data_IF_655158445562
#
_entry.id   IF_655158445562
#
_cell.length_a   1.000
_cell.length_b   1.000
_cell.length_c   1.000
_cell.angle_alpha   90.00
_cell.angle_beta   90.00
_cell.angle_gamma   90.00
#
_symmetry.space_group_name_H-M   'P 1'
#
loop_
_entity.id
_entity.type
_entity.pdbx_description
1 polymer ?
#
# COMPACT_ATOMS: atom_id res chain seq x y z
N UNK A 1 -28.71 2.96 -9.86
CA UNK A 1 -27.16 3.33 -10.96
C UNK A 1 -27.30 4.90 -11.20
N UNK A 2 -25.92 5.14 -10.24
CA UNK A 2 -25.42 6.61 -10.65
C UNK A 2 -23.98 6.59 -10.50
N UNK A 3 -23.57 6.78 -11.81
CA UNK A 3 -22.75 7.33 -12.50
C UNK A 3 -22.12 8.66 -12.30
N UNK A 4 -21.51 8.54 -10.93
CA UNK A 4 -20.60 10.38 -10.80
C UNK A 4 -19.81 9.92 -11.84
N UNK A 5 -19.34 10.23 -12.76
CA UNK A 5 -18.25 10.62 -13.29
C UNK A 5 -17.94 11.90 -13.36
N UNK A 6 -17.35 12.15 -12.26
CA UNK A 6 -16.95 13.92 -11.80
C UNK A 6 -15.77 14.34 -12.58
N UNK A 7 -16.34 15.31 -13.25
CA UNK A 7 -15.37 15.59 -14.89
C UNK A 7 -14.07 16.45 -14.61
N UNK A 8 -13.22 16.01 -13.66
CA UNK A 8 -12.31 17.03 -13.28
C UNK A 8 -11.02 16.53 -12.29
N UNK A 9 -10.96 15.15 -12.46
CA UNK A 9 -9.62 14.49 -12.16
C UNK A 9 -8.48 14.61 -13.09
N UNK A 10 -7.99 15.99 -13.38
CA UNK A 10 -6.69 15.97 -14.12
C UNK A 10 -5.57 15.62 -13.49
N UNK A 11 -5.16 14.50 -13.51
CA UNK A 11 -4.01 13.84 -13.20
C UNK A 11 -3.53 13.95 -14.76
N UNK A 12 -2.28 14.74 -14.86
CA UNK A 12 -0.95 14.92 -15.43
C UNK A 12 0.03 13.70 -15.09
N UNK A 13 0.08 12.44 -15.65
CA UNK A 13 1.58 11.95 -14.72
C UNK A 13 2.18 12.52 -16.35
N UNK A 14 3.44 12.40 -15.80
CA UNK A 14 4.55 13.14 -16.46
C UNK A 14 6.15 12.65 -16.38
N UNK A 15 6.08 11.42 -17.30
CA UNK A 15 7.52 10.65 -17.24
C UNK A 15 8.65 11.82 -17.12
N UNK A 16 9.22 12.22 -16.72
CA UNK A 16 10.48 13.24 -16.55
C UNK A 16 11.54 12.09 -16.58
N UNK A 17 11.93 12.06 -18.00
CA UNK A 17 13.18 11.51 -18.12
C UNK A 17 15.11 11.61 -17.64
N UNK A 18 14.98 10.91 -16.45
CA UNK A 18 16.61 10.97 -15.77
C UNK A 18 16.57 9.64 -15.37
N UNK A 19 16.56 8.90 -16.79
CA UNK A 19 16.78 7.54 -16.25
C UNK A 19 15.81 6.29 -16.35
N UNK A 20 15.03 6.23 -17.35
CA UNK A 20 13.76 5.23 -17.84
C UNK A 20 12.69 4.65 -16.78
N UNK A 21 13.20 4.77 -15.30
CA UNK A 21 12.79 4.30 -14.33
C UNK A 21 11.75 4.74 -13.64
N UNK A 22 11.18 6.20 -13.75
CA UNK A 22 10.57 6.98 -12.53
C UNK A 22 9.26 7.78 -13.42
N UNK A 23 8.56 7.24 -12.65
CA UNK A 23 6.85 8.18 -13.18
C UNK A 23 6.65 8.79 -12.02
N UNK A 24 6.35 9.83 -12.06
CA UNK A 24 5.83 11.38 -11.58
C UNK A 24 4.41 11.65 -11.93
N UNK A 25 3.92 11.13 -10.55
CA UNK A 25 2.44 11.77 -11.14
C UNK A 25 2.13 13.07 -10.50
N UNK A 26 1.40 14.23 -11.00
CA UNK A 26 1.34 15.12 -10.28
C UNK A 26 0.18 15.27 -10.30
N UNK A 27 -1.05 16.11 -9.85
CA UNK A 27 -1.93 16.53 -9.22
C UNK A 27 -2.39 17.90 -9.54
N UNK A 28 -2.77 18.60 -10.47
CA UNK A 28 -2.46 20.01 -10.66
C UNK A 28 -3.28 21.08 -9.32
N UNK A 29 -3.48 21.16 -8.21
CA UNK A 29 -4.01 21.89 -7.37
C UNK A 29 -2.49 21.78 -6.54
N UNK A 30 -2.36 23.28 -6.11
CA UNK A 30 -1.17 23.97 -5.21
C UNK A 30 -0.70 22.65 -4.08
N UNK A 31 -2.10 22.45 -3.59
CA UNK A 31 -1.83 21.91 -2.23
C UNK A 31 -2.25 20.07 -1.94
N UNK A 32 -1.97 19.35 -3.09
CA UNK A 32 -2.34 18.22 -3.52
C UNK A 32 -1.26 17.07 -3.56
N UNK A 33 -0.60 16.40 -2.72
CA UNK A 33 0.72 15.64 -2.52
C UNK A 33 0.92 15.08 -3.94
N UNK A 34 2.17 15.16 -4.52
CA UNK A 34 2.34 14.22 -5.75
C UNK A 34 2.80 13.33 -4.73
N UNK A 35 2.86 11.89 -6.14
CA UNK A 35 3.04 10.82 -5.51
C UNK A 35 4.33 10.13 -6.95
N UNK A 36 5.61 10.01 -6.28
CA UNK A 36 6.92 9.49 -7.07
C UNK A 36 6.90 8.10 -6.70
N UNK A 37 6.55 8.10 -7.96
CA UNK A 37 7.28 5.71 -8.52
C UNK A 37 8.60 5.91 -9.03
N UNK A 38 9.05 4.48 -8.23
CA UNK A 38 10.61 3.83 -9.11
C UNK A 38 10.11 2.95 -9.30
N UNK A 39 10.34 2.46 -10.12
CA UNK A 39 10.09 1.15 -10.98
C UNK A 39 11.63 0.17 -10.49
N UNK A 40 11.30 -0.66 -9.67
CA UNK A 40 12.66 -1.71 -9.00
C UNK A 40 12.85 -2.44 -9.89
N UNK A 41 12.16 -3.23 -10.61
CA UNK A 41 12.13 -4.36 -11.01
C UNK A 41 10.43 -4.78 -12.46
N UNK A 42 11.25 -4.62 -13.39
CA UNK A 42 10.09 -4.85 -14.46
C UNK A 42 10.13 -6.15 -15.49
N UNK A 43 9.02 -7.30 -15.64
CA UNK A 43 9.78 -8.55 -16.14
C UNK A 43 8.21 -8.54 -17.11
N UNK A 44 7.26 -7.93 -17.34
CA UNK A 44 5.93 -8.08 -17.91
C UNK A 44 5.68 -7.03 -18.87
N UNK A 45 6.19 -5.51 -18.65
CA UNK A 45 6.24 -4.63 -19.63
C UNK A 45 7.48 -4.11 -20.45
N UNK A 46 8.67 -4.90 -20.42
CA UNK A 46 9.84 -4.60 -20.99
C UNK A 46 10.02 -3.32 -20.80
N UNK A 47 10.18 -2.70 -19.80
CA UNK A 47 10.66 -1.03 -19.44
C UNK A 47 9.46 -0.07 -20.46
N UNK A 48 8.44 -0.52 -20.66
CA UNK A 48 7.75 0.35 -21.63
C UNK A 48 6.65 1.34 -20.47
N UNK A 49 7.13 2.52 -19.80
CA UNK A 49 6.86 3.89 -18.85
C UNK A 49 5.31 3.75 -19.09
N UNK A 50 4.72 3.91 -20.31
CA UNK A 50 3.97 4.29 -21.07
C UNK A 50 2.28 3.27 -20.04
N UNK A 51 2.81 2.24 -20.30
CA UNK A 51 1.40 1.12 -19.87
C UNK A 51 1.73 1.02 -18.49
N UNK A 52 3.10 1.13 -17.68
CA UNK A 52 3.49 1.33 -16.41
C UNK A 52 2.20 2.66 -16.04
N UNK A 53 2.67 3.53 -16.15
CA UNK A 53 2.00 5.00 -16.03
C UNK A 53 -0.12 4.82 -15.97
N UNK A 54 -0.31 4.07 -17.00
CA UNK A 54 -1.55 3.80 -17.25
C UNK A 54 -2.40 2.86 -16.44
N UNK A 55 -1.36 1.96 -16.10
CA UNK A 55 -1.90 0.71 -14.69
C UNK A 55 -1.81 1.31 -13.62
N UNK A 56 -0.74 2.09 -13.14
CA UNK A 56 -1.04 2.98 -11.99
C UNK A 56 -2.09 4.17 -12.14
N UNK A 57 -2.13 4.80 -12.91
CA UNK A 57 -2.89 5.66 -12.96
C UNK A 57 -4.89 4.52 -12.49
N UNK A 58 -5.01 3.72 -13.54
CA UNK A 58 -6.20 2.56 -13.46
C UNK A 58 -6.46 2.37 -12.10
N UNK A 59 -5.34 1.86 -11.43
CA UNK A 59 -5.33 1.50 -9.99
C UNK A 59 -5.54 2.73 -9.29
N UNK A 60 -5.53 3.62 -9.00
CA UNK A 60 -5.91 4.66 -8.43
C UNK A 60 -7.78 5.46 -8.49
N UNK A 61 -8.08 4.18 -9.49
CA UNK A 61 -9.89 4.55 -9.65
C UNK A 61 -10.57 3.09 -8.85
N UNK A 62 -9.83 2.55 -8.59
CA UNK A 62 -10.51 0.67 -7.94
C UNK A 62 -10.41 0.86 -6.53
N UNK A 63 -10.59 2.02 -5.89
CA UNK A 63 -10.38 2.63 -4.58
C UNK A 63 -12.34 1.83 -3.83
N UNK A 64 -12.55 0.91 -3.01
CA UNK A 64 -13.66 0.02 -2.84
C UNK A 64 -14.14 1.54 -1.91
N UNK A 65 -13.20 2.17 -1.29
CA UNK A 65 -13.70 3.47 0.27
C UNK A 65 -14.42 4.14 -0.38
N UNK A 66 -13.99 4.78 -1.76
CA UNK A 66 -14.12 6.08 -2.23
C UNK A 66 -14.45 6.45 -3.37
N UNK A 67 -15.41 7.17 -4.12
CA UNK A 67 -15.86 7.51 -5.44
C UNK A 67 -15.06 8.30 -5.86
N UNK A 68 -13.77 8.78 -5.39
CA UNK A 68 -12.94 9.85 -6.21
C UNK A 68 -11.93 8.92 -6.35
N UNK A 69 -10.83 9.30 -7.24
CA UNK A 69 -9.28 8.94 -7.70
C UNK A 69 -8.59 9.39 -6.69
N UNK A 70 -8.19 8.45 -6.19
CA UNK A 70 -6.85 8.69 -5.07
C UNK A 70 -5.44 9.02 -5.15
N UNK A 71 -4.68 9.75 -4.95
CA UNK A 71 -3.69 9.81 -5.45
C UNK A 71 -2.40 8.73 -5.16
N UNK A 72 -2.57 7.78 -4.35
CA UNK A 72 -1.78 6.47 -4.30
C UNK A 72 -2.55 5.12 -4.79
N UNK A 73 -2.07 4.33 -5.17
CA UNK A 73 -2.67 3.01 -5.91
C UNK A 73 -3.57 2.17 -4.80
N UNK A 74 -4.98 1.68 -5.10
CA UNK A 74 -5.77 1.12 -4.25
C UNK A 74 -4.90 -0.27 -3.68
N UNK A 75 -4.14 -0.54 -4.23
CA UNK A 75 -3.51 -1.92 -3.77
C UNK A 75 -1.93 -1.49 -2.25
N UNK A 76 -1.77 -0.05 -2.51
CA UNK A 76 -1.01 -0.04 -1.63
C UNK A 76 -1.75 1.10 -0.32
N UNK A 77 -2.70 1.22 -0.79
CA UNK A 77 -4.03 2.00 0.49
C UNK A 77 -4.04 0.90 1.54
N UNK A 78 -4.48 -0.22 0.66
CA UNK A 78 -4.96 -1.66 1.24
C UNK A 78 -4.47 -1.93 2.26
N UNK A 79 -2.42 -2.01 2.09
CA UNK A 79 -1.86 -2.42 2.41
C UNK A 79 -1.40 -1.64 4.06
N UNK A 80 -1.60 -0.63 3.53
CA UNK A 80 -1.86 0.35 4.87
C UNK A 80 -2.85 0.40 5.98
N UNK A 81 -3.86 -0.54 5.65
CA UNK A 81 -5.25 -0.44 6.32
C UNK A 81 -4.89 -2.01 7.16
N UNK A 82 -4.40 -3.02 6.01
CA UNK A 82 -3.63 -4.04 7.37
C UNK A 82 -2.87 -4.01 7.86
N UNK A 83 -1.91 -3.37 7.44
CA UNK A 83 -0.88 -3.59 8.38
C UNK A 83 -1.07 -2.53 9.48
N UNK A 84 -1.98 -1.24 9.50
CA UNK A 84 -2.85 -0.66 10.56
C UNK A 84 -3.67 -1.50 11.55
N UNK A 85 -4.15 -2.15 10.96
CA UNK A 85 -5.25 -3.02 11.61
C UNK A 85 -4.56 -4.48 12.34
N UNK A 86 -3.16 -4.55 11.60
CA UNK A 86 -2.48 -5.63 12.62
C UNK A 86 -1.54 -5.65 13.14
N UNK A 87 -1.91 -4.49 13.87
CA UNK A 87 -1.36 -4.22 15.48
C UNK A 87 -2.49 -5.00 16.51
N UNK A 88 -3.66 -4.81 16.08
CA UNK A 88 -4.96 -5.55 16.79
C UNK A 88 -5.21 -7.16 16.72
N UNK A 89 -4.63 -7.64 15.96
CA UNK A 89 -4.35 -8.87 15.53
C UNK A 89 -3.42 -9.66 16.50
N UNK A 90 -2.35 -8.82 17.31
CA UNK A 90 -1.45 -9.43 17.87
C UNK A 90 -2.48 -9.19 19.50
N UNK A 91 -2.31 -10.49 20.31
CA UNK A 91 -2.60 -10.16 21.71
C UNK A 91 -1.56 -9.24 22.27
N UNK A 92 -2.32 -8.35 23.51
CA UNK A 92 -1.82 -7.66 24.03
C UNK A 92 -0.71 -8.86 25.33
N UNK A 93 -1.16 -9.97 25.45
CA UNK A 93 -0.75 -11.16 26.79
C UNK A 93 0.38 -11.73 25.96
N UNK A 94 0.71 -11.34 24.34
CA UNK A 94 2.15 -12.09 23.79
C UNK A 94 3.13 -11.30 24.44
N UNK A 95 4.23 -11.94 25.12
CA UNK A 95 5.68 -11.53 25.12
C UNK A 95 6.16 -10.59 23.81
N UNK A 96 5.53 -10.65 22.51
CA UNK A 96 5.73 -10.10 21.26
C UNK A 96 5.89 -8.63 21.25
N UNK A 97 4.66 -8.00 22.20
CA UNK A 97 4.75 -6.37 22.56
C UNK A 97 6.11 -6.23 23.32
N UNK A 98 6.68 -5.58 21.66
CA UNK A 98 8.24 -4.51 22.55
C UNK A 98 7.42 -3.48 23.39
N UNK A 99 7.80 -3.82 24.73
CA UNK A 99 7.68 -2.64 25.40
C UNK A 99 8.35 -1.58 25.00
N UNK A 100 7.86 -0.53 25.09
CA UNK A 100 8.32 0.77 25.00
C UNK A 100 10.10 1.30 25.27
N UNK A 101 11.04 0.25 26.11
CA UNK A 101 12.14 -0.13 26.86
C UNK A 101 13.14 -1.23 25.68
N UNK A 102 12.93 -1.79 24.39
CA UNK A 102 13.33 -2.77 24.23
C UNK A 102 14.07 -2.42 23.05
N UNK A 103 15.38 -2.14 22.95
CA UNK A 103 16.18 -1.95 22.16
C UNK A 103 17.46 -3.39 21.31
N UNK A 104 16.91 -3.65 20.34
CA UNK A 104 17.44 -5.09 19.92
C UNK A 104 19.30 -4.47 19.65
N UNK A 105 19.53 -4.89 20.66
CA UNK A 105 20.98 -4.75 20.46
C UNK A 105 21.68 -5.86 20.06
N UNK A 106 22.31 -5.85 18.61
CA UNK A 106 22.75 -6.58 17.64
C UNK A 106 23.46 -8.20 18.45
N UNK A 107 23.54 -8.44 19.52
CA UNK A 107 24.57 -9.34 20.36
C UNK A 107 23.62 -10.99 20.64
N UNK A 108 22.87 -11.56 19.09
CA UNK A 108 22.86 -13.15 19.64
C UNK A 108 21.82 -13.40 20.17
N UNK A 109 20.77 -12.46 20.48
CA UNK A 109 19.12 -13.24 19.77
C UNK A 109 18.44 -13.18 18.54
N UNK A 110 18.28 -14.62 18.25
CA UNK A 110 18.08 -14.82 17.14
C UNK A 110 16.25 -14.39 16.76
N UNK A 111 15.79 -13.86 16.28
CA UNK A 111 14.66 -13.13 15.42
C UNK A 111 13.66 -14.62 15.38
N UNK A 112 13.06 -15.09 16.25
CA UNK A 112 11.91 -16.31 15.60
C UNK A 112 11.22 -15.79 15.06
N UNK A 113 10.80 -15.90 13.91
CA UNK A 113 10.00 -15.84 12.78
C UNK A 113 8.66 -16.40 13.17
N UNK A 114 9.00 -17.74 13.53
CA UNK A 114 7.77 -18.55 13.88
C UNK A 114 6.96 -17.82 15.04
N UNK A 115 7.17 -17.38 16.10
CA UNK A 115 7.13 -17.05 17.56
C UNK A 115 5.58 -16.06 17.01
N UNK A 116 6.18 -14.93 15.95
CA UNK A 116 5.24 -14.05 15.61
C UNK A 116 3.90 -14.21 14.74
N UNK A 117 4.58 -15.33 13.81
CA UNK A 117 3.37 -16.36 13.00
C UNK A 117 2.15 -16.47 13.79
N UNK A 118 2.55 -17.59 15.23
CA UNK A 118 2.02 -18.14 16.00
C UNK A 118 1.04 -17.39 16.74
N UNK A 119 1.75 -15.66 17.01
CA UNK A 119 0.60 -14.83 17.97
C UNK A 119 -0.50 -14.16 16.75
N UNK A 120 0.15 -13.57 15.56
CA UNK A 120 -0.61 -13.49 14.66
C UNK A 120 -2.00 -14.34 14.07
N UNK A 121 -1.96 -15.47 13.75
CA UNK A 121 -2.91 -16.49 13.59
C UNK A 121 -4.05 -16.71 14.55
N UNK A 122 -3.99 -16.31 15.55
CA UNK A 122 -4.78 -16.61 16.32
C UNK A 122 -6.06 -15.94 16.30
N UNK A 123 -6.28 -14.34 15.50
CA UNK A 123 -6.69 -13.24 15.72
C UNK A 123 -7.62 -13.04 14.61
N UNK A 124 -7.19 -13.95 13.09
CA UNK A 124 -8.21 -13.96 11.84
C UNK A 124 -8.78 -15.59 11.85
N UNK A 125 -10.62 -15.25 12.39
CA UNK A 125 -11.23 -16.40 11.88
C UNK A 125 -11.17 -16.79 10.79
N UNK A 126 -11.27 -18.00 10.29
CA UNK A 126 -11.31 -18.77 8.95
C UNK A 126 -12.62 -17.93 7.82
N UNK A 127 -13.60 -17.50 8.10
CA UNK A 127 -14.55 -16.86 7.37
C UNK A 127 -14.08 -15.50 7.30
N UNK A 128 -13.02 -14.85 7.74
CA UNK A 128 -13.05 -13.61 7.65
C UNK A 128 -11.65 -13.19 7.07
N UNK A 129 -10.87 -14.76 6.65
CA UNK A 129 -9.76 -14.13 5.54
C UNK A 129 -10.06 -14.05 4.83
N UNK A 130 -10.84 -14.45 3.83
CA UNK A 130 -11.15 -14.10 2.11
C UNK A 130 -11.41 -13.19 1.79
N UNK A 131 -12.02 -11.96 2.90
CA UNK A 131 -13.00 -11.21 2.75
C UNK A 131 -12.01 -9.96 3.11
N UNK A 132 -12.23 -8.77 2.79
CA UNK A 132 -11.43 -7.52 2.81
C UNK A 132 -12.13 -7.20 4.47
N UNK A 133 -11.67 -7.86 5.38
CA UNK A 133 -11.98 -7.23 6.82
C UNK A 133 -11.20 -5.87 7.27
N UNK A 134 -10.23 -5.39 6.20
CA UNK A 134 -9.76 -4.45 6.67
C UNK A 134 -10.11 -3.20 5.89
N UNK A 135 -11.32 -3.20 5.25
CA UNK A 135 -12.06 -1.97 4.63
C UNK A 135 -13.09 -1.70 5.99
#
# INVERSE_FOLDING_TARGET
>A
MIFIFSRTQQFKAVSLRHGNREVIVYHLFPAVRTAHYVVLRDDIFNNNMQMIEEVAFALCHVYAKATRSVSIPAPVYYADLVCSRGAFHISPDSRLVFGDSASVTSSGDSFDLDQWKRAFAHSAHSKIKEGMYFL
#
